data_IF_194635482792
#
_entry.id   IF_194635482792
#
_cell.length_a   1.000
_cell.length_b   1.000
_cell.length_c   1.000
_cell.angle_alpha   90.00
_cell.angle_beta   90.00
_cell.angle_gamma   90.00
#
_symmetry.space_group_name_H-M   'P 1'
#
loop_
_entity.id
_entity.type
_entity.pdbx_description
1 polymer ?
#
# COMPACT_ATOMS: atom_id res chain seq x y z
N UNK A 1 -2.11 -13.21 -29.15
CA UNK A 1 -1.74 -12.85 -27.62
C UNK A 1 -0.30 -12.46 -27.23
N UNK A 2 0.23 -10.80 -27.47
CA UNK A 2 1.54 -10.50 -27.35
C UNK A 2 2.03 -10.65 -25.66
N UNK A 3 3.55 -11.05 -26.05
CA UNK A 3 4.46 -11.25 -24.68
C UNK A 3 5.38 -10.37 -24.47
N UNK A 4 5.84 -9.70 -23.10
CA UNK A 4 7.27 -9.45 -23.26
C UNK A 4 8.23 -9.86 -23.63
N UNK A 5 9.17 -9.64 -24.24
CA UNK A 5 10.21 -10.36 -24.83
C UNK A 5 11.53 -10.94 -23.73
N UNK A 6 11.22 -9.91 -22.59
CA UNK A 6 11.75 -10.09 -21.64
C UNK A 6 11.73 -10.72 -20.17
N UNK A 7 10.21 -10.23 -19.31
CA UNK A 7 9.43 -10.99 -18.39
C UNK A 7 8.66 -11.65 -18.65
N UNK A 8 7.82 -12.11 -19.88
CA UNK A 8 7.05 -12.74 -20.38
C UNK A 8 5.45 -12.71 -20.08
N UNK A 9 5.47 -11.30 -19.15
CA UNK A 9 4.01 -10.71 -19.14
C UNK A 9 3.57 -10.38 -20.33
N UNK A 10 1.96 -11.02 -20.39
CA UNK A 10 1.02 -11.04 -21.49
C UNK A 10 0.24 -9.72 -21.74
N UNK A 11 -0.02 -9.53 -22.49
CA UNK A 11 -0.79 -8.13 -23.04
C UNK A 11 -2.38 -7.45 -21.82
N UNK A 12 -2.42 -8.64 -21.88
CA UNK A 12 -3.96 -8.87 -20.84
C UNK A 12 -3.90 -8.07 -19.56
N UNK A 13 -2.67 -8.10 -18.89
CA UNK A 13 -1.98 -7.14 -17.65
C UNK A 13 -2.33 -6.08 -18.26
N UNK A 14 -3.17 -5.65 -17.24
CA UNK A 14 -3.88 -3.88 -17.01
C UNK A 14 -2.50 -2.84 -16.94
N UNK A 15 -3.12 -1.98 -18.19
CA UNK A 15 -2.18 -0.81 -18.31
C UNK A 15 -0.43 -1.08 -19.28
N UNK A 16 -0.33 -2.28 -19.34
CA UNK A 16 0.39 -2.71 -19.70
C UNK A 16 0.88 -2.07 -21.45
N UNK A 17 2.21 -1.12 -21.80
CA UNK A 17 2.19 -1.40 -23.06
C UNK A 17 3.91 -1.90 -23.32
N UNK A 18 3.86 -1.87 -24.69
CA UNK A 18 5.24 -2.94 -25.27
C UNK A 18 5.85 -1.22 -26.34
N UNK A 19 6.67 -1.67 -26.80
CA UNK A 19 7.80 -0.65 -27.54
C UNK A 19 8.10 -1.24 -28.72
N UNK A 20 8.71 -1.24 -29.61
CA UNK A 20 8.44 -1.71 -30.92
C UNK A 20 9.61 -2.76 -30.90
N UNK A 21 10.57 -3.29 -30.14
CA UNK A 21 11.53 -4.12 -29.59
C UNK A 21 10.54 -5.48 -28.88
N UNK A 22 8.95 -5.12 -28.57
CA UNK A 22 8.49 -6.31 -27.89
C UNK A 22 8.50 -6.13 -26.26
N UNK A 23 9.44 -4.78 -26.06
CA UNK A 23 9.70 -4.77 -24.35
C UNK A 23 8.23 -3.97 -23.90
N UNK A 24 8.25 -4.70 -22.48
CA UNK A 24 6.75 -3.88 -22.24
C UNK A 24 7.32 -2.32 -21.00
N UNK A 25 6.73 -1.78 -20.76
CA UNK A 25 6.62 -0.66 -20.28
C UNK A 25 7.38 -0.82 -18.70
N UNK A 26 6.89 -1.99 -17.86
CA UNK A 26 7.25 -2.11 -16.75
C UNK A 26 8.89 -2.54 -16.68
N UNK A 27 9.30 -3.42 -17.72
CA UNK A 27 10.31 -3.64 -17.95
C UNK A 27 11.41 -2.38 -18.44
N UNK A 28 10.87 -1.13 -18.86
CA UNK A 28 11.46 -0.09 -19.42
C UNK A 28 11.55 0.70 -18.23
N UNK A 29 10.77 1.00 -17.12
CA UNK A 29 10.56 1.40 -15.90
C UNK A 29 12.53 0.58 -14.63
N UNK A 30 11.96 -0.40 -14.67
CA UNK A 30 13.19 -1.22 -14.09
C UNK A 30 14.21 -0.83 -14.73
N UNK A 31 14.80 -0.77 -15.85
CA UNK A 31 15.85 -0.25 -16.47
C UNK A 31 16.14 1.31 -16.13
N UNK A 32 15.29 2.00 -16.29
CA UNK A 32 15.28 3.05 -16.04
C UNK A 32 15.23 3.42 -14.43
N UNK A 33 15.36 2.98 -13.22
CA UNK A 33 15.28 3.14 -11.89
C UNK A 33 17.25 2.26 -12.13
N UNK A 34 17.42 1.46 -12.74
CA UNK A 34 18.80 0.90 -12.46
C UNK A 34 19.70 2.09 -12.94
N UNK A 35 19.42 2.77 -14.29
CA UNK A 35 20.57 3.70 -14.85
C UNK A 35 20.19 5.46 -14.41
N UNK A 36 19.18 5.53 -14.52
CA UNK A 36 18.63 7.05 -14.18
C UNK A 36 18.11 7.85 -13.07
N UNK A 37 18.10 6.49 -11.90
CA UNK A 37 17.39 7.64 -10.35
C UNK A 37 19.00 8.14 -9.96
N UNK A 38 19.18 9.52 -9.58
CA UNK A 38 19.77 9.61 -8.80
C UNK A 38 19.79 9.18 -7.11
N UNK A 39 20.18 8.29 -7.15
CA UNK A 39 19.88 8.57 -5.37
C UNK A 39 19.93 9.12 -4.26
N UNK A 40 21.39 9.73 -4.65
CA UNK A 40 21.94 10.63 -3.67
C UNK A 40 20.85 12.20 -3.93
N UNK A 41 20.01 12.63 -4.78
CA UNK A 41 19.09 13.42 -4.98
C UNK A 41 18.68 13.06 -4.18
N UNK A 42 17.86 11.62 -4.35
CA UNK A 42 16.42 11.29 -3.75
C UNK A 42 16.62 11.26 -2.40
N UNK A 43 17.89 10.88 -2.01
CA UNK A 43 18.33 10.91 -0.24
C UNK A 43 18.03 12.58 -0.09
N UNK A 44 18.77 12.96 -0.49
CA UNK A 44 18.41 14.76 0.07
C UNK A 44 17.07 14.83 0.15
N UNK A 45 16.19 14.77 -0.91
CA UNK A 45 14.63 15.38 -0.88
C UNK A 45 13.82 14.51 0.09
N UNK A 46 14.41 13.52 0.20
CA UNK A 46 14.09 12.20 1.65
C UNK A 46 14.62 13.06 2.78
N UNK A 47 15.54 13.58 2.67
CA UNK A 47 16.17 14.10 4.25
C UNK A 47 15.48 15.66 4.91
N UNK A 48 15.02 16.47 3.47
CA UNK A 48 14.52 17.26 3.62
C UNK A 48 12.91 17.39 3.72
N UNK A 49 12.51 16.38 3.63
CA UNK A 49 10.89 15.91 4.01
C UNK A 49 11.12 15.31 5.67
N UNK A 50 11.83 14.41 5.53
CA UNK A 50 11.90 14.42 7.83
C UNK A 50 12.33 15.36 8.41
N UNK A 51 13.20 16.16 8.07
CA UNK A 51 13.65 17.57 8.89
C UNK A 51 12.14 18.35 8.95
N UNK A 52 11.30 18.27 7.97
CA UNK A 52 10.38 18.92 8.17
C UNK A 52 9.17 18.42 8.96
N UNK A 53 9.10 17.31 9.43
CA UNK A 53 8.00 16.57 10.46
C UNK A 53 8.43 16.08 11.21
N UNK A 54 10.08 15.78 11.83
CA UNK A 54 10.78 14.96 12.73
C UNK A 54 10.48 15.91 13.79
N UNK A 55 10.44 15.47 15.13
CA UNK A 55 9.61 15.55 16.79
C UNK A 55 8.73 16.94 17.05
N UNK A 56 7.96 16.84 15.88
CA UNK A 56 6.92 18.56 15.92
C UNK A 56 5.06 17.48 16.38
N UNK A 57 5.16 16.07 16.59
CA UNK A 57 3.75 15.44 16.77
C UNK A 57 3.93 14.77 17.69
N UNK A 58 2.99 13.82 17.87
CA UNK A 58 3.04 12.60 18.88
C UNK A 58 3.98 11.74 18.10
N UNK A 59 4.04 11.59 16.92
CA UNK A 59 4.57 10.29 16.23
C UNK A 59 5.05 11.12 14.58
N UNK A 60 6.16 11.24 14.75
CA UNK A 60 6.96 11.70 13.19
C UNK A 60 6.30 11.33 12.11
N UNK A 61 5.71 10.13 11.92
CA UNK A 61 5.50 9.63 10.93
C UNK A 61 4.38 8.19 11.14
N UNK A 62 3.71 8.06 9.99
CA UNK A 62 2.76 7.15 10.13
C UNK A 62 3.47 5.80 8.59
N UNK A 63 3.59 4.85 9.56
CA UNK A 63 4.15 3.45 8.65
C UNK A 63 3.06 2.03 8.31
N UNK A 64 2.54 2.03 7.53
CA UNK A 64 2.02 0.75 6.99
C UNK A 64 2.87 -0.22 7.23
N UNK A 65 2.60 -1.88 7.79
CA UNK A 65 2.87 -2.80 7.94
C UNK A 65 2.37 -4.09 7.70
N UNK A 66 2.57 -4.98 6.66
CA UNK A 66 1.95 -6.12 6.69
C UNK A 66 3.08 -7.16 7.07
N UNK A 67 4.70 -7.13 7.75
CA UNK A 67 5.38 -8.05 8.46
C UNK A 67 6.19 -8.90 7.23
N UNK A 68 5.84 -8.62 6.01
CA UNK A 68 6.50 -8.94 4.65
C UNK A 68 8.03 -7.75 4.86
N UNK A 69 9.15 -8.77 4.15
CA UNK A 69 10.69 -8.41 4.13
C UNK A 69 10.70 -6.91 3.97
N UNK A 70 9.42 -6.29 2.48
CA UNK A 70 9.98 -5.12 2.37
C UNK A 70 9.42 -4.01 3.88
N UNK A 71 8.56 -4.15 4.28
CA UNK A 71 8.01 -4.05 5.43
C UNK A 71 8.34 -3.35 6.68
N UNK A 72 9.19 -4.56 6.52
CA UNK A 72 10.64 -5.15 7.81
C UNK A 72 11.44 -4.02 7.61
N UNK A 73 12.30 -3.70 6.49
CA UNK A 73 13.71 -3.22 5.89
C UNK A 73 12.87 -1.81 6.18
N UNK A 74 12.00 -1.41 5.75
CA UNK A 74 11.10 0.17 5.92
C UNK A 74 11.01 0.55 6.97
N UNK A 75 10.73 -0.03 8.14
CA UNK A 75 10.34 0.29 9.54
C UNK A 75 11.96 0.33 9.96
N UNK A 76 12.52 -0.66 9.90
CA UNK A 76 14.06 -0.35 9.97
C UNK A 76 14.33 0.32 9.90
N UNK A 77 14.52 0.85 8.64
CA UNK A 77 15.30 2.10 8.21
C UNK A 77 15.08 3.20 8.66
N UNK A 78 13.27 3.58 8.69
CA UNK A 78 13.06 4.70 9.68
C UNK A 78 13.16 5.27 10.95
N UNK A 79 13.11 3.95 11.51
CA UNK A 79 14.01 3.62 12.85
C UNK A 79 15.09 4.05 13.21
N UNK A 80 15.86 3.00 12.76
CA UNK A 80 17.74 3.12 12.90
C UNK A 80 18.24 4.05 11.89
N UNK A 81 17.95 4.27 10.90
CA UNK A 81 18.07 5.16 9.92
C UNK A 81 18.16 6.60 10.07
N UNK A 82 16.81 6.72 9.60
CA UNK A 82 16.21 7.72 9.81
C UNK A 82 16.26 8.84 11.56
N UNK A 83 16.19 7.79 12.49
CA UNK A 83 15.66 7.98 13.91
C UNK A 83 14.60 8.99 14.29
N UNK A 84 13.54 8.44 12.82
CA UNK A 84 12.14 8.87 13.58
C UNK A 84 11.36 7.83 14.39
N UNK A 85 10.27 8.55 15.24
CA UNK A 85 9.66 8.09 15.70
C UNK A 85 8.25 7.28 15.12
N UNK A 86 7.54 6.23 14.35
CA UNK A 86 6.81 6.02 13.69
C UNK A 86 5.91 5.18 14.21
N UNK A 87 4.49 5.95 14.38
CA UNK A 87 3.11 4.89 14.67
C UNK A 87 2.82 4.21 13.50
N UNK A 88 3.40 2.38 13.75
CA UNK A 88 2.95 1.27 12.68
C UNK A 88 1.44 1.05 12.56
N UNK A 89 0.92 1.20 11.85
CA UNK A 89 -0.45 0.80 11.53
C UNK A 89 -0.38 -0.34 10.47
N UNK A 90 -1.30 -1.67 11.05
CA UNK A 90 -1.47 -2.82 10.53
C UNK A 90 -3.42 -2.91 10.36
N UNK A 91 -3.52 -3.59 9.09
CA UNK A 91 -4.77 -3.71 8.94
C UNK A 91 -4.78 -5.46 9.00
N UNK A 92 -5.70 -6.13 9.49
CA UNK A 92 -5.51 -7.48 9.58
C UNK A 92 -6.73 -8.47 8.70
N UNK A 93 -6.48 -8.87 7.63
CA UNK A 93 -7.33 -9.45 6.67
C UNK A 93 -8.29 -10.89 7.42
N UNK A 94 -7.89 -10.94 8.62
CA UNK A 94 -7.93 -12.25 9.10
C UNK A 94 -7.49 -13.41 8.12
N UNK A 95 -6.21 -13.28 7.88
CA UNK A 95 -5.54 -14.33 6.71
C UNK A 95 -4.00 -14.69 7.36
N UNK A 96 -3.99 -13.86 8.64
CA UNK A 96 -2.14 -13.60 9.03
C UNK A 96 -2.09 -15.44 9.52
N UNK A 97 -0.55 -15.62 9.29
CA UNK A 97 -0.23 -17.37 9.84
C UNK A 97 0.43 -17.06 10.96
N UNK A 98 0.13 -17.85 11.88
CA UNK A 98 0.62 -17.82 13.56
C UNK A 98 2.07 -16.88 13.64
N UNK A 99 3.30 -17.73 12.67
CA UNK A 99 4.56 -17.55 12.18
C UNK A 99 4.37 -16.38 12.02
N UNK A 100 3.80 -15.64 11.16
CA UNK A 100 3.77 -14.14 10.84
C UNK A 100 3.70 -13.15 11.66
N UNK A 101 2.43 -13.36 12.96
CA UNK A 101 2.19 -12.66 13.77
C UNK A 101 3.37 -13.09 14.50
N UNK A 102 4.16 -14.43 14.99
CA UNK A 102 5.36 -14.16 16.26
C UNK A 102 6.66 -13.26 15.71
N UNK A 103 6.55 -13.47 14.12
CA UNK A 103 7.23 -12.53 13.40
C UNK A 103 7.52 -11.39 13.40
N UNK A 104 6.16 -10.63 13.52
CA UNK A 104 5.42 -9.29 13.64
C UNK A 104 6.18 -8.29 14.75
N UNK A 105 5.92 -9.45 16.11
CA UNK A 105 5.76 -9.37 17.31
C UNK A 105 7.37 -9.15 17.76
N UNK A 106 8.18 -10.28 17.31
CA UNK A 106 9.34 -9.77 17.62
C UNK A 106 9.87 -8.61 16.60
N UNK A 107 9.83 -8.21 16.01
CA UNK A 107 10.51 -7.09 15.42
C UNK A 107 10.04 -5.74 16.08
N UNK A 108 8.69 -5.82 16.48
CA UNK A 108 8.37 -4.49 16.94
C UNK A 108 8.89 -4.27 18.06
N UNK A 109 9.00 -5.81 19.04
CA UNK A 109 9.76 -5.41 20.48
C UNK A 109 11.25 -5.20 19.65
N UNK A 110 12.05 -5.69 19.24
CA UNK A 110 13.16 -5.39 18.80
C UNK A 110 13.79 -3.95 18.17
N UNK A 111 12.56 -3.06 17.63
CA UNK A 111 13.00 -2.27 16.61
C UNK A 111 12.07 -0.81 17.86
N UNK A 112 11.55 -1.58 18.69
CA UNK A 112 11.04 -0.39 19.67
C UNK A 112 9.38 0.73 19.30
N UNK A 113 8.77 -0.17 18.72
CA UNK A 113 7.60 0.99 18.06
C UNK A 113 6.12 1.12 18.39
N UNK A 114 5.61 2.01 18.33
CA UNK A 114 4.35 1.77 18.91
C UNK A 114 3.12 0.94 17.68
N UNK A 115 2.11 0.29 17.33
CA UNK A 115 1.40 -0.70 16.51
C UNK A 115 0.04 -0.02 17.23
N UNK A 116 -0.79 0.11 15.89
CA UNK A 116 -2.00 -0.31 15.69
C UNK A 116 -2.38 -1.41 14.82
N UNK A 117 -3.11 -2.09 14.93
CA UNK A 117 -3.76 -2.99 14.30
C UNK A 117 -5.22 -3.01 14.73
N UNK A 118 -6.10 -3.05 12.99
CA UNK A 118 -7.35 -2.82 13.30
C UNK A 118 -7.89 -4.34 12.26
N UNK A 119 -8.45 -4.81 13.48
CA UNK A 119 -8.83 -6.13 13.15
C UNK A 119 -10.76 -5.72 12.55
N UNK A 120 -11.06 -5.95 11.82
CA UNK A 120 -12.30 -5.24 11.16
C UNK A 120 -13.22 -6.74 11.46
N UNK A 121 -14.53 -6.92 11.73
CA UNK A 121 -15.69 -7.13 11.84
C UNK A 121 -15.55 -9.17 10.62
N UNK A 122 -15.07 -10.04 10.94
CA UNK A 122 -15.35 -11.03 10.43
C UNK A 122 -16.09 -11.25 9.55
N UNK A 123 -17.80 -10.64 9.96
CA UNK A 123 -18.87 -11.31 8.97
C UNK A 123 -18.84 -10.42 7.73
N UNK A 124 -18.31 -9.01 8.30
CA UNK A 124 -18.76 -8.38 7.37
C UNK A 124 -17.30 -8.21 5.95
N UNK A 125 -16.35 -8.68 6.73
CA UNK A 125 -15.00 -9.69 5.56
C UNK A 125 -15.65 -10.13 5.07
N UNK A 126 -15.88 -11.60 5.30
CA UNK A 126 -17.28 -12.68 4.54
C UNK A 126 -17.52 -12.17 3.55
N UNK A 127 -18.54 -11.24 3.47
CA UNK A 127 -19.49 -10.84 2.67
C UNK A 127 -18.40 -9.85 1.43
N UNK A 128 -18.30 -9.30 2.24
CA UNK A 128 -17.39 -8.67 1.12
C UNK A 128 -15.95 -9.35 0.22
N UNK A 129 -15.42 -10.39 0.60
CA UNK A 129 -15.26 -11.30 0.03
C UNK A 129 -15.80 -12.03 -1.05
N UNK A 130 -17.05 -12.67 -1.04
CA UNK A 130 -17.79 -12.97 -1.59
C UNK A 130 -18.47 -12.26 -3.04
N UNK A 131 -18.45 -10.86 -2.48
CA UNK A 131 -19.29 -10.09 -3.36
C UNK A 131 -18.01 -9.79 -4.18
N UNK A 132 -17.04 -9.30 -3.74
CA UNK A 132 -15.95 -9.10 -4.79
C UNK A 132 -15.37 -10.20 -5.54
N UNK A 133 -15.61 -11.20 -5.15
CA UNK A 133 -15.02 -12.19 -6.01
C UNK A 133 -15.97 -12.44 -7.37
N UNK A 134 -17.52 -12.56 -6.65
CA UNK A 134 -18.75 -12.50 -7.77
C UNK A 134 -18.44 -11.95 -8.87
N UNK A 135 -18.07 -10.40 -9.15
CA UNK A 135 -17.58 -9.16 -9.33
C UNK A 135 -16.34 -9.06 -10.25
N UNK A 136 -15.20 -9.24 -9.69
CA UNK A 136 -14.29 -9.12 -10.47
C UNK A 136 -13.26 -10.61 -10.49
N UNK A 137 -13.61 -11.48 -9.70
CA UNK A 137 -13.14 -12.68 -9.86
C UNK A 137 -11.69 -12.64 -8.28
N UNK A 138 -11.69 -11.35 -7.59
CA UNK A 138 -10.64 -11.28 -6.99
C UNK A 138 -11.55 -11.45 -5.14
N UNK A 139 -11.53 -11.94 -4.32
CA UNK A 139 -12.23 -11.98 -3.09
C UNK A 139 -11.06 -11.02 -2.07
N UNK A 140 -10.01 -10.21 -2.35
CA UNK A 140 -9.38 -9.32 -1.52
C UNK A 140 -9.53 -8.35 -1.57
N UNK A 141 -10.70 -7.29 -2.27
CA UNK A 141 -11.56 -6.36 -1.89
C UNK A 141 -11.20 -5.31 -0.90
N UNK A 142 -11.55 -6.41 0.39
CA UNK A 142 -11.15 -5.43 1.45
C UNK A 142 -9.81 -5.50 1.85
N UNK A 143 -8.86 -6.19 1.41
CA UNK A 143 -7.55 -5.84 1.85
C UNK A 143 -6.93 -4.90 1.06
N UNK A 144 -7.58 -4.45 -0.36
CA UNK A 144 -6.64 -3.36 -0.87
C UNK A 144 -7.33 -1.95 -0.45
N UNK A 145 -8.43 -2.17 -0.45
CA UNK A 145 -9.59 -0.91 0.47
C UNK A 145 -8.99 -0.54 1.66
N UNK A 146 -8.92 -1.54 2.65
CA UNK A 146 -8.58 -1.40 3.93
C UNK A 146 -7.42 -0.82 5.00
N UNK A 147 -6.45 -1.27 3.80
CA UNK A 147 -5.19 -1.33 4.03
C UNK A 147 -4.83 0.08 3.64
N UNK A 148 -5.40 0.57 2.64
CA UNK A 148 -5.11 2.28 1.88
C UNK A 148 -5.58 3.50 3.24
N UNK A 149 -7.13 2.48 3.06
CA UNK A 149 -8.31 3.80 3.66
C UNK A 149 -8.37 3.84 5.06
N UNK A 150 -7.44 2.86 5.82
CA UNK A 150 -7.21 2.44 7.32
C UNK A 150 -6.08 3.10 7.40
N UNK A 151 -5.25 2.90 6.64
CA UNK A 151 -3.84 4.10 7.20
C UNK A 151 -3.91 5.31 7.13
N UNK A 152 -4.53 5.77 6.08
CA UNK A 152 -5.04 7.18 5.76
C UNK A 152 -5.73 7.68 7.00
N UNK A 153 -7.22 6.96 7.85
CA UNK A 153 -7.81 6.92 8.35
C UNK A 153 -7.20 7.16 9.73
N UNK A 154 -6.01 6.55 10.43
CA UNK A 154 -5.05 6.37 11.12
C UNK A 154 -4.31 7.89 11.22
N UNK A 155 -3.99 8.36 10.10
CA UNK A 155 -3.02 9.75 9.89
C UNK A 155 -3.54 10.84 10.23
N UNK A 156 -4.82 10.60 9.84
CA UNK A 156 -5.76 12.08 10.13
C UNK A 156 -6.13 12.39 11.84
N UNK A 157 -6.36 10.96 12.49
CA UNK A 157 -6.78 11.02 14.13
C UNK A 157 -5.65 10.97 14.29
N UNK A 158 -4.48 10.59 13.92
CA UNK A 158 -2.86 11.51 15.25
C UNK A 158 -2.29 12.40 14.38
N UNK A 159 -3.05 12.87 13.58
CA UNK A 159 -2.67 14.51 13.40
C UNK A 159 -1.10 14.09 12.48
N UNK A 160 -0.45 12.87 11.95
CA UNK A 160 0.65 12.23 11.72
C UNK A 160 0.60 12.61 9.94
N UNK A 161 0.74 13.97 9.63
CA UNK A 161 0.65 14.12 7.88
C UNK A 161 2.11 13.01 7.17
N UNK A 162 2.87 13.06 7.68
CA UNK A 162 3.97 12.26 6.77
C UNK A 162 3.81 10.68 6.95
N UNK A 163 3.78 10.12 6.05
CA UNK A 163 3.63 8.76 5.71
C UNK A 163 4.70 8.11 4.45
N UNK A 164 4.85 6.43 4.66
CA UNK A 164 5.81 6.11 4.02
C UNK A 164 5.45 4.86 3.53
N UNK A 165 4.93 5.16 2.46
CA UNK A 165 4.65 3.83 1.69
C UNK A 165 5.52 2.82 1.30
N UNK A 166 5.30 1.88 0.85
CA UNK A 166 6.80 0.79 0.81
C UNK A 166 6.95 0.43 -0.71
N UNK A 167 5.75 0.72 -1.70
CA UNK A 167 6.11 0.17 -3.11
C UNK A 167 5.94 1.39 -3.81
N UNK A 168 6.55 1.85 -4.79
CA UNK A 168 6.46 2.83 -6.21
C UNK A 168 5.12 1.78 -6.74
N UNK A 169 4.64 2.23 -8.02
CA UNK A 169 3.49 1.84 -8.66
C UNK A 169 4.00 1.67 -10.06
N UNK A 170 5.11 2.15 -9.83
CA UNK A 170 5.89 2.08 -11.29
C UNK A 170 6.80 0.38 -11.35
N UNK A 171 6.90 0.32 -9.92
CA UNK A 171 7.46 -1.50 -10.28
C UNK A 171 6.71 -2.27 -10.90
N UNK A 172 5.17 -2.01 -10.67
CA UNK A 172 4.27 -3.26 -11.10
C UNK A 172 3.04 -2.39 -11.98
N UNK A 173 2.92 -1.63 -12.64
CA UNK A 173 1.86 -0.61 -12.96
C UNK A 173 2.35 0.49 -14.27
N UNK A 174 2.08 0.73 -14.86
CA UNK A 174 2.25 2.04 -16.13
C UNK A 174 1.40 3.04 -15.78
N UNK A 175 0.56 2.88 -15.14
CA UNK A 175 -0.16 4.43 -14.44
C UNK A 175 1.03 5.40 -13.80
N UNK A 176 1.78 4.99 -13.82
CA UNK A 176 3.15 6.11 -13.06
C UNK A 176 4.21 5.15 -13.71
N UNK A 177 5.52 6.66 -13.42
CA UNK A 177 6.67 6.41 -13.94
C UNK A 177 7.76 6.34 -13.12
N UNK A 178 9.09 6.55 -12.59
CA UNK A 178 10.02 7.02 -12.08
C UNK A 178 10.67 8.25 -11.91
N UNK A 179 9.79 8.98 -13.06
CA UNK A 179 9.71 10.40 -13.30
C UNK A 179 9.49 11.22 -12.28
N UNK A 180 8.07 10.81 -11.80
CA UNK A 180 7.39 11.49 -11.80
C UNK A 180 7.19 11.13 -10.19
N UNK A 181 6.74 12.52 -9.28
CA UNK A 181 6.71 12.03 -8.00
C UNK A 181 5.05 11.28 -7.35
N UNK A 182 4.73 10.55 -7.40
CA UNK A 182 3.18 9.40 -7.37
C UNK A 182 2.90 10.64 -6.39
N UNK A 183 1.68 11.06 -6.55
CA UNK A 183 0.36 11.20 -5.12
C UNK A 183 -0.89 10.51 -5.30
N UNK A 184 -0.50 10.14 -3.71
CA UNK A 184 -1.18 8.93 -3.19
C UNK A 184 -2.55 10.09 -3.19
N UNK A 185 -3.61 10.28 -4.10
CA UNK A 185 -4.96 10.68 -3.99
C UNK A 185 -6.19 10.15 -3.93
N UNK A 186 -6.99 10.77 -3.86
CA UNK A 186 -8.18 10.00 -3.99
C UNK A 186 -8.30 9.41 -5.89
N UNK A 187 -7.78 9.88 -6.90
CA UNK A 187 -8.00 9.47 -7.81
C UNK A 187 -7.29 8.35 -7.96
N UNK A 188 -6.01 8.37 -7.39
CA UNK A 188 -5.23 7.13 -7.70
C UNK A 188 -5.66 5.94 -6.48
N UNK A 189 -6.49 6.20 -5.38
CA UNK A 189 -6.93 5.20 -4.78
C UNK A 189 -7.75 4.67 -5.35
N UNK A 190 -9.07 5.11 -6.27
CA UNK A 190 -9.96 4.59 -6.79
C UNK A 190 -9.83 3.69 -8.36
N UNK A 191 -8.30 4.80 -8.93
CA UNK A 191 -7.91 3.74 -9.87
C UNK A 191 -7.38 2.67 -9.81
N UNK A 192 -6.75 2.30 -8.36
CA UNK A 192 -5.67 1.25 -8.42
C UNK A 192 -6.26 0.42 -6.71
N UNK A 193 -6.91 0.82 -5.86
CA UNK A 193 -6.93 -0.16 -4.73
C UNK A 193 -8.30 -0.24 -4.67
N UNK A 194 -9.62 0.42 -4.76
CA UNK A 194 -10.75 -0.12 -4.71
C UNK A 194 -10.86 -0.39 -6.10
N UNK A 195 -10.48 -1.02 -6.46
CA UNK A 195 -10.73 -1.66 -8.18
C UNK A 195 -11.66 -1.21 -9.24
N UNK A 196 -12.36 0.52 -8.52
CA UNK A 196 -13.50 0.79 -9.17
C UNK A 196 -14.61 0.17 -8.82
N UNK A 197 -14.48 -0.37 -7.48
CA UNK A 197 -15.64 -0.57 -6.63
C UNK A 197 -15.07 0.19 -5.54
N UNK A 198 -16.61 1.36 -5.43
CA UNK A 198 -16.22 2.41 -4.03
C UNK A 198 -17.24 1.59 -2.72
N UNK A 199 -16.50 1.76 -1.55
CA UNK A 199 -17.59 1.76 -0.37
C UNK A 199 -18.75 1.78 -0.41
N UNK A 200 -19.89 2.77 -0.95
CA UNK A 200 -21.18 2.92 -1.12
C UNK A 200 -21.40 2.26 -2.28
N UNK A 201 -20.70 2.05 -3.07
CA UNK A 201 -21.14 0.71 -4.85
C UNK A 201 -20.98 -0.62 -3.55
N UNK A 202 -20.43 -1.17 -3.14
CA UNK A 202 -20.23 -2.26 -2.64
C UNK A 202 -21.47 -2.36 -1.48
N UNK A 203 -21.81 -1.18 -0.61
CA UNK A 203 -23.10 -1.07 0.03
C UNK A 203 -24.60 -1.57 -0.39
N UNK A 204 -24.64 -0.94 -1.52
CA UNK A 204 -25.68 -0.89 -2.62
C UNK A 204 -25.76 -2.69 -2.91
N UNK A 205 -24.29 -2.87 -3.77
CA UNK A 205 -24.17 -4.34 -3.91
C UNK A 205 -24.25 -5.53 -2.81
N UNK A 206 -24.31 -5.02 -1.42
CA UNK A 206 -24.83 -6.30 -0.09
C UNK A 206 -26.12 -6.43 -0.15
N UNK A 207 -26.85 -5.07 -0.54
CA UNK A 207 -28.50 -5.47 -0.38
C UNK A 207 -28.45 -5.24 1.02
N UNK A 208 -28.09 -4.59 2.08
CA UNK A 208 -28.25 -4.65 3.46
C UNK A 208 -28.03 -5.68 4.21
N UNK A 209 -27.44 -6.42 3.09
CA UNK A 209 -26.42 -7.48 4.32
C UNK A 209 -25.52 -6.98 5.22
N UNK A 210 -24.57 -5.97 5.01
CA UNK A 210 -23.67 -4.85 5.61
C UNK A 210 -24.54 -3.65 6.02
N UNK A 211 -24.06 -3.22 7.44
CA UNK A 211 -24.95 -1.48 7.51
C UNK A 211 -23.60 -0.82 6.89
N UNK A 212 -24.31 0.08 6.73
CA UNK A 212 -22.97 1.35 5.93
C UNK A 212 -21.87 1.48 6.82
N UNK A 213 -22.39 1.98 8.21
CA UNK A 213 -21.13 2.06 9.33
C UNK A 213 -20.57 1.30 9.09
N UNK A 214 -20.41 -0.22 8.65
CA UNK A 214 -19.29 -1.35 9.03
C UNK A 214 -18.39 -1.17 7.96
N UNK A 215 -18.78 -0.32 6.89
CA UNK A 215 -18.04 -0.37 5.86
C UNK A 215 -16.92 0.87 5.89
N UNK A 216 -16.75 1.76 7.03
CA UNK A 216 -16.30 3.04 7.46
C UNK A 216 -14.96 3.31 6.74
N UNK A 217 -14.11 1.85 7.13
CA UNK A 217 -13.04 1.58 6.66
C UNK A 217 -12.41 1.13 5.64
N UNK A 218 -13.52 1.38 4.31
CA UNK A 218 -13.05 0.67 2.94
C UNK A 218 -13.16 1.92 2.09
#
# INVERSE_FOLDING_TARGET
MRKCTRCLTPETVDTITYDDEGVCSVCRQVEFKQDKIDWADRQRQLDEIVAAHKGKGLYDCIVPYSGGKDSVFQLYYIIKVLKLKPLVVRYNHWGYRPLVEDNNTSVFKQLGCDVIEFTPNFHVVRELMLESFKRRGDFCWHCHTGIYSGVMHMAVRFETPLLFWGESTAEYHSWYTFEEMEEVDEKRFNRLMNQGITADDMYEFLQGRVERRDLWMF
#
